data_IF_591857256982
#
_entry.id   IF_591857256982
#
_cell.length_a   1.000
_cell.length_b   1.000
_cell.length_c   1.000
_cell.angle_alpha   90.00
_cell.angle_beta   90.00
_cell.angle_gamma   90.00
#
_symmetry.space_group_name_H-M   'P 1'
#
loop_
_entity.id
_entity.type
_entity.pdbx_description
1 polymer ?
#
# COMPACT_ATOMS: atom_id res chain seq x y z
N UNK A 1 2.11 -18.30 10.70
CA UNK A 1 2.59 -16.90 10.23
C UNK A 1 1.43 -16.29 10.17
N UNK A 2 1.82 -14.97 10.98
CA UNK A 2 0.59 -14.36 11.03
C UNK A 2 0.54 -13.64 9.74
N UNK A 3 -0.28 -13.42 8.58
CA UNK A 3 -0.84 -12.48 7.99
C UNK A 3 -1.23 -11.01 8.40
N UNK A 4 -0.70 -9.92 7.31
CA UNK A 4 -1.41 -8.64 7.81
C UNK A 4 -2.87 -8.75 7.54
N UNK A 5 -3.43 -9.62 7.29
CA UNK A 5 -5.26 -10.16 7.44
C UNK A 5 -5.70 -9.71 9.04
N UNK A 6 -4.87 -10.15 9.54
CA UNK A 6 -4.66 -10.51 11.20
C UNK A 6 -5.46 -12.04 11.28
N UNK A 7 -5.05 -12.94 9.96
CA UNK A 7 -5.08 -14.54 10.11
C UNK A 7 -3.84 -15.41 10.01
N UNK A 8 -3.71 -16.39 10.79
CA UNK A 8 -2.41 -17.18 11.43
C UNK A 8 -2.53 -18.49 10.24
N UNK A 9 -1.71 -18.81 9.41
CA UNK A 9 -1.25 -19.47 8.30
C UNK A 9 0.37 -20.60 8.55
N UNK A 10 -0.04 -21.87 8.41
CA UNK A 10 1.28 -22.32 7.75
C UNK A 10 2.59 -21.86 6.83
N UNK A 11 3.23 -22.40 6.96
CA UNK A 11 4.57 -22.08 5.72
C UNK A 11 3.64 -21.76 4.74
N UNK A 12 2.86 -22.57 3.53
CA UNK A 12 2.56 -22.96 2.53
C UNK A 12 1.39 -21.83 2.23
N UNK A 13 0.71 -21.22 3.00
CA UNK A 13 -0.55 -20.73 3.18
C UNK A 13 -0.56 -18.92 3.65
N UNK A 14 1.01 -18.82 3.80
CA UNK A 14 1.30 -17.86 4.37
C UNK A 14 1.04 -16.68 3.53
N UNK A 15 1.18 -16.58 1.90
CA UNK A 15 1.19 -16.00 0.86
C UNK A 15 0.14 -15.40 0.74
N UNK A 16 -0.34 -13.91 0.79
CA UNK A 16 -1.54 -13.75 0.40
C UNK A 16 -2.28 -14.02 -1.02
N UNK A 17 -1.73 -14.92 -1.79
CA UNK A 17 -2.32 -15.32 -3.16
C UNK A 17 -2.70 -16.69 -2.78
N UNK A 18 -2.14 -17.21 -1.65
CA UNK A 18 -2.66 -18.97 -1.46
C UNK A 18 -3.94 -18.58 0.23
N UNK A 19 -4.36 -17.32 0.54
CA UNK A 19 -5.21 -17.79 1.23
C UNK A 19 -6.59 -16.25 0.72
N UNK A 20 -7.62 -16.40 0.88
CA UNK A 20 -8.46 -15.18 0.87
C UNK A 20 -8.34 -13.74 1.32
N UNK A 21 -6.96 -13.45 0.96
CA UNK A 21 -6.27 -12.22 1.91
C UNK A 21 -7.07 -11.22 1.68
N UNK A 22 -7.96 -10.51 2.56
CA UNK A 22 -8.52 -9.42 3.02
C UNK A 22 -7.71 -7.97 2.85
N UNK A 23 -6.67 -8.10 2.91
CA UNK A 23 -5.77 -6.73 3.31
C UNK A 23 -5.53 -5.73 2.13
N UNK A 24 -6.15 -5.03 2.29
CA UNK A 24 -5.71 -3.61 1.01
C UNK A 24 -4.49 -3.47 0.75
N UNK A 25 -3.54 -4.28 0.26
CA UNK A 25 -1.98 -3.63 -0.02
C UNK A 25 -2.13 -2.57 -0.89
N UNK A 26 -3.08 -2.89 -1.76
CA UNK A 26 -3.27 -1.10 -2.75
C UNK A 26 -3.17 -0.09 -2.27
N UNK A 27 -4.36 -0.07 -0.78
CA UNK A 27 -4.88 1.59 -0.19
C UNK A 27 -3.13 1.75 0.52
N UNK A 28 -2.51 0.73 1.04
CA UNK A 28 -1.67 0.62 1.63
C UNK A 28 -0.06 1.67 1.10
N UNK A 29 -0.32 1.16 -0.25
CA UNK A 29 0.90 1.21 -0.98
C UNK A 29 0.30 2.99 -1.48
N UNK A 30 -0.69 3.24 -1.51
CA UNK A 30 -1.00 4.27 -2.16
C UNK A 30 -0.96 5.51 -1.02
N UNK A 31 -1.34 5.10 0.02
CA UNK A 31 -1.18 5.93 1.25
C UNK A 31 0.62 6.65 1.44
N UNK A 32 1.67 5.60 1.31
CA UNK A 32 2.83 5.31 1.58
C UNK A 32 3.80 6.42 0.72
N UNK A 33 2.91 6.22 -1.01
CA UNK A 33 3.49 7.21 -2.35
C UNK A 33 2.86 8.07 -1.91
N UNK A 34 1.48 8.53 -1.28
CA UNK A 34 1.27 10.26 -0.97
C UNK A 34 2.15 10.55 0.05
N UNK A 35 2.46 10.09 1.45
CA UNK A 35 3.66 9.96 2.13
C UNK A 35 4.75 10.63 1.57
N UNK A 36 5.44 9.39 0.59
CA UNK A 36 7.06 9.76 0.23
C UNK A 36 6.66 11.19 -1.07
N UNK A 37 5.78 11.17 -1.66
CA UNK A 37 5.45 11.75 -3.17
C UNK A 37 6.10 13.46 -2.36
N UNK A 38 6.90 14.11 -2.39
CA UNK A 38 6.79 15.82 -1.95
C UNK A 38 5.72 16.45 -3.42
N UNK A 39 4.94 17.16 -2.47
CA UNK A 39 4.33 18.00 -3.07
C UNK A 39 4.52 19.33 -4.22
N UNK A 40 5.00 18.63 -5.60
CA UNK A 40 5.81 19.26 -6.39
C UNK A 40 4.28 20.21 -6.71
N UNK A 41 4.42 21.35 -5.93
CA UNK A 41 3.80 22.66 -6.30
C UNK A 41 4.60 23.62 -6.79
N UNK A 42 5.08 23.09 -8.52
CA UNK A 42 5.49 23.78 -9.02
C UNK A 42 4.83 25.46 -9.33
N UNK A 43 5.28 26.25 -8.82
CA UNK A 43 4.65 27.95 -9.21
C UNK A 43 4.19 28.04 -10.30
N UNK A 44 2.62 28.62 -9.83
CA UNK A 44 1.70 28.33 -11.45
C UNK A 44 2.28 29.42 -12.52
N UNK A 45 3.46 29.20 -13.61
CA UNK A 45 4.04 30.44 -14.29
C UNK A 45 3.02 31.48 -13.94
N UNK A 46 3.50 32.44 -14.13
CA UNK A 46 2.71 33.72 -13.77
C UNK A 46 2.87 34.41 -15.31
N UNK A 47 1.91 34.45 -16.03
CA UNK A 47 1.35 34.91 -17.48
C UNK A 47 1.77 36.22 -17.63
N UNK A 48 2.67 36.54 -18.09
CA UNK A 48 3.61 38.60 -18.42
C UNK A 48 1.98 38.68 -19.85
#
# INVERSE_FOLDING_TARGET
FECRCGGLFCSVHRYSDKHDCKFDYREMGAQEIRRNNPVVVGEKVQKI
#
